data_IF_886607511990
#
_entry.id   IF_886607511990
#
_cell.length_a   1.000
_cell.length_b   1.000
_cell.length_c   1.000
_cell.angle_alpha   90.00
_cell.angle_beta   90.00
_cell.angle_gamma   90.00
#
_symmetry.space_group_name_H-M   'P 1'
#
loop_
_entity.id
_entity.type
_entity.pdbx_description
1 polymer ?
#
# COMPACT_ATOMS: atom_id res chain seq x y z
N UNK A 1 -1.75 10.54 4.73
CA UNK A 1 -1.01 11.97 3.94
C UNK A 1 0.42 12.09 3.70
N UNK A 2 1.14 11.37 4.66
CA UNK A 2 2.59 11.71 4.11
C UNK A 2 2.88 10.07 3.12
N UNK A 3 2.54 8.99 3.69
CA UNK A 3 3.11 8.07 2.08
C UNK A 3 2.31 8.30 1.24
N UNK A 4 1.39 8.94 1.06
CA UNK A 4 1.10 9.20 -0.35
C UNK A 4 1.53 10.75 -1.11
N UNK A 5 1.99 11.19 -0.13
CA UNK A 5 3.27 12.67 -0.70
C UNK A 5 4.29 11.91 -1.33
N UNK A 6 4.53 10.76 -0.28
CA UNK A 6 6.17 10.21 -0.64
C UNK A 6 6.30 9.16 -1.71
N UNK A 7 5.20 8.29 -1.91
CA UNK A 7 4.64 7.16 -2.89
C UNK A 7 3.70 7.57 -4.06
N UNK A 8 3.19 8.24 -3.40
CA UNK A 8 2.17 8.71 -4.56
C UNK A 8 2.61 8.67 -6.01
N UNK A 9 3.05 9.63 -6.04
CA UNK A 9 3.67 10.56 -7.26
C UNK A 9 4.13 9.59 -8.54
N UNK A 10 5.03 8.37 -7.98
CA UNK A 10 5.54 7.57 -8.12
C UNK A 10 5.23 6.26 -9.13
N UNK A 11 3.54 6.22 -8.56
CA UNK A 11 2.75 5.19 -9.04
C UNK A 11 1.57 5.76 -9.92
N UNK A 12 1.42 7.14 -9.87
CA UNK A 12 0.95 7.91 -10.20
C UNK A 12 1.26 7.73 -11.72
N UNK A 13 2.69 8.39 -12.13
CA UNK A 13 3.80 8.46 -12.96
C UNK A 13 3.56 6.91 -13.93
N UNK A 14 3.09 6.13 -13.05
CA UNK A 14 2.95 4.57 -14.45
C UNK A 14 1.90 4.49 -14.58
N UNK A 15 0.40 4.81 -14.01
CA UNK A 15 -1.02 4.27 -14.41
C UNK A 15 -1.57 5.72 -15.21
N UNK A 16 -1.19 6.92 -14.40
CA UNK A 16 -1.55 8.12 -15.22
C UNK A 16 -2.26 8.71 -14.44
N UNK A 17 -2.99 9.99 -14.07
CA UNK A 17 -3.90 10.41 -13.97
C UNK A 17 -5.43 9.55 -13.18
N UNK A 18 -5.70 9.34 -14.55
CA UNK A 18 -7.14 8.38 -14.69
C UNK A 18 -7.15 7.05 -14.29
N UNK A 19 -5.93 6.23 -14.67
CA UNK A 19 -5.46 5.40 -14.17
C UNK A 19 -5.60 5.05 -12.58
N UNK A 20 -4.37 5.84 -12.21
CA UNK A 20 -4.37 6.24 -10.20
C UNK A 20 -5.39 6.42 -9.63
N UNK A 21 -6.60 7.55 -10.42
CA UNK A 21 -7.54 7.18 -9.64
C UNK A 21 -8.29 6.30 -9.47
N UNK A 22 -8.60 5.09 -10.48
CA UNK A 22 -9.29 3.83 -10.49
C UNK A 22 -8.26 2.81 -9.36
N UNK A 23 -6.82 3.15 -9.94
CA UNK A 23 -6.09 2.11 -8.77
C UNK A 23 -6.43 2.43 -7.43
N UNK A 24 -6.63 3.53 -7.33
CA UNK A 24 -6.73 3.88 -5.58
C UNK A 24 -8.05 3.74 -5.33
N UNK A 25 -8.99 3.92 -5.94
CA UNK A 25 -10.23 3.42 -5.41
C UNK A 25 -10.38 2.04 -5.29
N UNK A 26 -10.15 0.86 -6.44
CA UNK A 26 -10.16 -0.33 -6.22
C UNK A 26 -9.13 -0.90 -5.05
N UNK A 27 -8.28 -0.22 -5.00
CA UNK A 27 -7.21 -0.80 -3.69
C UNK A 27 -8.06 -0.07 -2.02
N UNK A 28 -9.00 0.71 -2.34
CA UNK A 28 -10.18 1.18 -1.05
C UNK A 28 -10.89 0.30 -1.24
N UNK A 29 -11.53 0.10 -1.96
CA UNK A 29 -12.73 -1.16 -1.88
C UNK A 29 -12.68 -2.20 -1.73
N UNK A 30 -11.52 -2.92 -2.35
CA UNK A 30 -10.69 -4.12 -1.89
C UNK A 30 -9.97 -4.39 -0.27
N UNK A 31 -9.43 -2.92 0.31
CA UNK A 31 -9.62 -2.53 1.81
C UNK A 31 -10.49 -3.38 2.45
N UNK A 32 -11.88 -2.08 2.24
CA UNK A 32 -12.79 -2.07 2.94
C UNK A 32 -13.42 -3.70 2.99
N UNK A 33 -13.80 -4.57 2.05
CA UNK A 33 -13.64 -5.91 1.50
C UNK A 33 -13.06 -6.53 2.63
N UNK A 34 -11.56 -6.64 2.54
CA UNK A 34 -10.86 -7.63 3.08
C UNK A 34 -11.20 -7.25 4.50
N UNK A 35 -11.26 -6.19 5.46
CA UNK A 35 -11.74 -6.00 6.60
C UNK A 35 -12.93 -6.37 7.08
N UNK A 36 -14.16 -6.39 5.90
CA UNK A 36 -15.92 -6.79 6.69
C UNK A 36 -15.02 -8.34 6.67
N UNK A 37 -14.92 -9.21 5.52
CA UNK A 37 -14.30 -10.47 5.44
C UNK A 37 -13.70 -10.91 6.79
N UNK A 38 -12.63 -10.11 7.22
CA UNK A 38 -11.98 -10.01 8.51
C UNK A 38 -12.96 -10.52 9.74
N UNK A 39 -13.88 -9.56 9.78
CA UNK A 39 -15.12 -9.40 11.04
C UNK A 39 -15.83 -10.68 10.86
N UNK A 40 -16.22 -11.40 9.60
CA UNK A 40 -17.43 -12.17 9.68
C UNK A 40 -16.27 -13.50 10.08
N UNK A 41 -14.95 -13.61 9.40
CA UNK A 41 -14.47 -14.72 9.82
C UNK A 41 -13.76 -15.12 11.20
N UNK A 42 -14.19 -14.17 12.23
CA UNK A 42 -13.80 -13.49 13.57
C UNK A 42 -12.32 -14.08 13.48
N UNK A 43 -11.41 -13.20 12.56
CA UNK A 43 -10.22 -12.50 12.74
C UNK A 43 -10.10 -10.90 13.34
N UNK A 44 -11.07 -10.19 13.00
CA UNK A 44 -10.82 -9.06 14.26
C UNK A 44 -12.12 -9.23 14.78
N UNK A 45 -11.80 -8.82 15.93
CA UNK A 45 -13.03 -8.69 17.23
C UNK A 45 -13.39 -7.16 17.34
N UNK A 46 -14.16 -6.52 16.72
CA UNK A 46 -14.87 -4.68 17.13
C UNK A 46 -14.38 -4.50 18.55
N UNK A 47 -13.93 -3.48 19.09
CA UNK A 47 -14.03 -3.21 20.39
C UNK A 47 -15.21 -2.24 20.50
N UNK A 48 -15.99 -1.48 19.53
CA UNK A 48 -17.04 -0.95 19.23
C UNK A 48 -17.96 -1.36 18.00
N UNK A 49 -18.95 -1.40 17.18
CA UNK A 49 -19.31 -1.57 16.49
C UNK A 49 -20.04 -0.35 15.68
N UNK A 50 -20.01 0.22 16.29
CA UNK A 50 -20.34 2.33 16.24
C UNK A 50 -19.34 2.92 15.60
N UNK A 51 -17.66 2.26 15.46
CA UNK A 51 -16.65 2.96 15.22
C UNK A 51 -16.61 2.18 13.74
N UNK A 52 -16.62 3.46 13.57
CA UNK A 52 -16.67 3.58 11.69
C UNK A 52 -14.72 3.12 11.10
N UNK A 53 -14.40 2.24 10.00
CA UNK A 53 -13.58 2.07 9.81
C UNK A 53 -13.24 3.61 9.07
N UNK A 54 -12.64 4.36 9.49
CA UNK A 54 -12.04 6.21 9.27
C UNK A 54 -11.24 5.77 8.31
N UNK A 55 -10.85 6.20 6.50
CA UNK A 55 -9.86 6.82 6.32
C UNK A 55 -9.21 6.16 4.98
N UNK A 56 -8.90 6.81 4.40
CA UNK A 56 -7.96 6.67 2.78
C UNK A 56 -6.99 5.24 2.96
N UNK A 57 -6.44 4.94 4.48
CA UNK A 57 -5.96 4.14 4.94
C UNK A 57 -5.25 2.73 4.33
N UNK A 58 -6.62 1.97 4.16
CA UNK A 58 -6.67 1.01 3.31
C UNK A 58 -6.08 1.45 1.63
N UNK A 59 -6.53 2.27 0.88
CA UNK A 59 -6.09 2.86 -0.55
C UNK A 59 -4.84 2.86 -0.47
N UNK A 60 -4.28 3.77 0.59
CA UNK A 60 -2.71 4.03 0.80
C UNK A 60 -1.86 3.04 0.93
N UNK A 61 -2.52 1.98 1.61
CA UNK A 61 -2.17 0.80 1.95
C UNK A 61 -1.05 0.18 -0.07
N UNK A 62 -2.63 0.42 -0.69
CA UNK A 62 -2.54 -0.44 -2.02
C UNK A 62 -1.69 0.21 -2.73
N UNK A 63 -1.34 1.51 -2.92
CA UNK A 63 -0.18 2.43 -3.26
C UNK A 63 1.15 2.07 -2.58
N UNK A 64 1.40 2.27 -1.93
CA UNK A 64 2.30 1.44 -0.72
C UNK A 64 2.81 -0.42 -1.36
N UNK A 65 2.25 -0.93 -1.61
CA UNK A 65 2.39 -2.67 -2.44
C UNK A 65 2.95 -2.43 -3.82
N UNK A 66 2.15 -1.52 -4.55
CA UNK A 66 2.38 -1.05 -6.00
C UNK A 66 3.69 -0.33 -6.32
N UNK A 67 4.14 0.42 -5.01
CA UNK A 67 5.63 0.66 -4.80
C UNK A 67 6.12 -0.18 -4.75
N UNK A 68 6.07 -0.91 -3.78
CA UNK A 68 6.67 -2.29 -3.10
C UNK A 68 7.09 -3.46 -4.54
N UNK A 69 6.54 -3.42 -5.47
CA UNK A 69 6.65 -3.89 -6.79
C UNK A 69 7.81 -3.02 -7.45
N UNK A 70 6.98 -1.94 -7.92
CA UNK A 70 7.70 -1.38 -9.30
C UNK A 70 8.71 -0.71 -8.97
N UNK A 71 8.88 0.00 -7.61
CA UNK A 71 10.11 0.31 -7.45
C UNK A 71 11.03 -0.21 -6.11
N UNK A 72 11.07 -1.75 -6.16
CA UNK A 72 12.16 -2.39 -5.13
C UNK A 72 13.17 -1.49 -4.17
N UNK A 73 13.83 -0.92 -4.91
CA UNK A 73 15.17 -0.86 -4.77
C UNK A 73 15.29 1.02 -5.23
N UNK A 74 14.16 1.88 -4.83
CA UNK A 74 14.30 3.52 -4.65
C UNK A 74 14.60 2.80 -3.23
N UNK A 75 15.34 4.38 -2.66
CA UNK A 75 15.66 4.35 -1.53
C UNK A 75 14.89 5.37 -0.50
N UNK A 76 14.23 5.13 0.54
CA UNK A 76 13.21 5.67 1.47
C UNK A 76 14.49 6.24 2.81
N UNK A 77 14.27 8.03 2.77
CA UNK A 77 14.98 8.44 3.98
C UNK A 77 14.33 8.51 5.22
N UNK A 78 14.07 7.11 5.80
CA UNK A 78 13.90 6.66 7.05
C UNK A 78 14.60 7.69 7.96
N UNK A 79 14.08 8.06 9.05
CA UNK A 79 14.71 8.43 10.83
C UNK A 79 15.14 6.75 11.81
N UNK A 80 16.09 6.45 11.86
CA UNK A 80 16.58 5.16 12.71
C UNK A 80 17.08 5.98 13.93
N UNK A 81 16.85 5.51 14.69
CA UNK A 81 17.59 6.42 16.47
C UNK A 81 18.51 7.55 15.81
N UNK A 82 17.50 8.30 15.62
CA UNK A 82 18.15 10.00 15.37
C UNK A 82 18.95 9.82 14.03
N UNK A 83 19.25 8.95 13.45
CA UNK A 83 20.24 9.48 12.29
C UNK A 83 19.29 8.97 11.29
N UNK A 84 19.66 9.32 9.74
CA UNK A 84 18.64 10.06 8.79
C UNK A 84 19.30 8.86 7.80
N UNK A 85 18.73 7.66 7.42
CA UNK A 85 18.97 6.59 6.70
C UNK A 85 18.36 6.70 5.49
N UNK A 86 19.21 6.05 4.24
CA UNK A 86 18.56 5.59 3.11
C UNK A 86 17.93 4.29 3.07
N UNK A 87 16.99 4.02 3.64
CA UNK A 87 16.58 1.98 3.47
C UNK A 87 16.40 1.83 1.94
N UNK A 88 16.08 0.84 1.48
CA UNK A 88 15.83 0.08 0.32
C UNK A 88 13.78 -0.01 0.54
N UNK A 89 13.29 0.78 -0.47
CA UNK A 89 12.03 0.33 -0.07
C UNK A 89 11.61 -0.90 0.21
N UNK A 90 11.70 -1.87 -0.69
CA UNK A 90 11.48 -3.26 -0.41
C UNK A 90 11.61 -3.60 1.04
N UNK A 91 12.47 -3.21 1.80
CA UNK A 91 12.96 -3.58 3.20
C UNK A 91 12.03 -2.39 4.24
N UNK A 92 11.88 -1.58 4.00
CA UNK A 92 10.81 -0.34 5.07
C UNK A 92 9.30 -0.90 4.82
N UNK A 93 9.21 -1.08 3.37
CA UNK A 93 7.65 -1.15 2.79
C UNK A 93 7.23 -3.53 3.47
N UNK A 94 8.22 -3.98 2.94
CA UNK A 94 7.93 -5.06 3.32
C UNK A 94 8.05 -5.64 5.23
N UNK A 95 8.92 -5.00 5.74
CA UNK A 95 9.17 -4.70 6.98
C UNK A 95 7.66 -4.08 8.02
N UNK A 96 6.75 -3.09 6.85
CA UNK A 96 5.78 -2.30 7.64
C UNK A 96 4.49 -3.03 7.71
N UNK A 97 4.16 -4.30 6.12
CA UNK A 97 3.51 -5.09 5.63
C UNK A 97 3.37 -6.01 7.06
N UNK A 98 4.75 -6.72 7.17
CA UNK A 98 4.77 -8.06 8.21
C UNK A 98 3.72 -7.33 9.58
N UNK A 99 4.49 -6.10 10.03
CA UNK A 99 3.84 -5.34 11.13
C UNK A 99 2.33 -5.62 11.11
N UNK A 100 1.61 -5.16 9.92
CA UNK A 100 0.19 -5.25 9.91
C UNK A 100 -0.37 -6.66 9.74
N UNK A 101 0.39 -7.46 9.38
CA UNK A 101 -0.24 -8.91 9.19
C UNK A 101 -0.27 -9.33 10.73
N UNK A 102 0.84 -9.56 11.38
CA UNK A 102 1.25 -10.06 12.74
C UNK A 102 -0.18 -9.08 13.42
N UNK A 103 0.46 -7.74 13.68
CA UNK A 103 -0.68 -7.34 14.44
C UNK A 103 -1.79 -7.55 13.91
N UNK A 104 -2.53 -7.85 12.90
CA UNK A 104 -3.91 -8.20 12.73
C UNK A 104 -4.13 -9.84 13.10
N UNK A 105 -3.13 -10.73 13.32
CA UNK A 105 -3.52 -11.84 13.98
C UNK A 105 -3.55 -12.01 15.76
N UNK A 106 -2.59 -10.83 16.02
CA UNK A 106 -2.69 -11.26 17.45
C UNK A 106 -3.18 -10.13 18.53
N UNK A 107 -3.23 -8.85 17.72
CA UNK A 107 -3.72 -7.58 18.60
C UNK A 107 -4.94 -7.69 18.50
N UNK A 108 -5.99 -7.88 19.99
CA UNK A 108 -7.58 -8.40 20.23
C UNK A 108 -8.26 -6.44 20.37
N UNK A 109 -8.90 -6.17 20.04
CA UNK A 109 -9.63 -4.66 20.31
C UNK A 109 -8.31 -3.34 19.65
N UNK A 110 -7.86 -3.57 18.74
CA UNK A 110 -7.46 -2.47 18.57
C UNK A 110 -8.09 -1.55 17.50
N UNK A 111 -8.06 -0.02 17.44
CA UNK A 111 -9.00 0.44 16.34
C UNK A 111 -8.57 0.57 15.09
N UNK A 112 -7.75 0.07 14.90
CA UNK A 112 -6.78 0.22 13.36
C UNK A 112 -7.16 -1.26 12.80
N UNK A 113 -7.94 -0.80 11.82
CA UNK A 113 -8.06 -1.87 10.33
C UNK A 113 -7.14 -2.45 9.79
N UNK A 114 -6.20 -3.30 10.72
CA UNK A 114 -4.90 -3.78 10.20
C UNK A 114 -5.27 -5.21 8.64
N UNK A 115 -6.30 -5.59 8.89
CA UNK A 115 -6.62 -6.56 7.55
C UNK A 115 -7.32 -5.68 6.52
N UNK A 116 -7.84 -4.49 6.74
CA UNK A 116 -8.25 -3.16 5.42
C UNK A 116 -6.76 -3.16 5.14
N UNK A 117 -5.38 -3.15 5.66
CA UNK A 117 -4.46 -2.12 5.42
C UNK A 117 -3.83 -3.44 4.74
N UNK A 118 -3.53 -5.13 4.92
CA UNK A 118 -2.94 -5.84 4.55
C UNK A 118 -3.85 -6.57 2.96
N UNK A 119 -5.36 -5.97 2.72
CA UNK A 119 -6.04 -6.17 1.71
C UNK A 119 -5.74 -5.08 0.58
N UNK A 120 -5.27 -3.55 1.31
CA UNK A 120 -5.59 -2.85 0.04
C UNK A 120 -3.80 -3.11 -0.67
N UNK A 121 -2.99 -3.65 0.53
CA UNK A 121 -1.59 -3.82 0.19
C UNK A 121 -1.63 -4.86 -0.86
N UNK A 122 -2.10 -6.08 -0.46
CA UNK A 122 -2.19 -7.08 -1.65
C UNK A 122 -3.03 -6.77 -2.92
N UNK A 123 -3.43 -6.32 -2.89
CA UNK A 123 -4.32 -5.73 -4.32
C UNK A 123 -3.60 -4.95 -5.30
N UNK A 124 -2.86 -3.63 -4.28
CA UNK A 124 -1.86 -2.89 -5.20
C UNK A 124 -0.30 -3.74 -5.94
N UNK A 125 -0.32 -4.77 -5.11
CA UNK A 125 0.70 -5.76 -5.73
C UNK A 125 0.37 -6.11 -6.93
N UNK A 126 -0.79 -6.81 -6.75
CA UNK A 126 -1.20 -7.78 -7.71
C UNK A 126 -1.57 -6.75 -9.30
N UNK A 127 -2.46 -5.43 -8.94
CA UNK A 127 -2.45 -4.30 -9.90
C UNK A 127 -0.94 -4.20 -10.29
N UNK A 128 0.06 -3.65 -9.55
CA UNK A 128 1.46 -3.47 -9.97
C UNK A 128 1.72 -4.35 -10.82
N UNK A 129 1.52 -5.63 -10.53
CA UNK A 129 2.23 -7.08 -11.00
C UNK A 129 1.71 -7.21 -12.22
N UNK A 130 0.38 -7.00 -12.44
CA UNK A 130 -0.50 -6.96 -13.97
C UNK A 130 -0.69 -6.27 -14.67
N UNK A 131 -0.63 -4.75 -14.10
CA UNK A 131 -0.77 -3.96 -15.32
C UNK A 131 0.45 -2.61 -15.31
N UNK A 132 0.85 -2.34 -14.25
CA UNK A 132 1.73 -1.46 -14.08
C UNK A 132 3.24 -1.84 -14.13
N UNK A 133 3.75 -2.96 -14.19
CA UNK A 133 5.49 -3.73 -15.06
C UNK A 133 4.86 -3.10 -16.18
N UNK A 134 4.16 -3.57 -17.12
CA UNK A 134 3.99 -3.13 -18.82
C UNK A 134 3.91 -1.93 -18.28
N UNK A 135 3.46 -1.01 -18.14
CA UNK A 135 3.32 0.23 -18.26
C UNK A 135 4.65 1.02 -17.81
N UNK A 136 5.12 0.73 -16.86
CA UNK A 136 6.51 1.55 -16.26
C UNK A 136 7.44 1.00 -17.72
N UNK A 137 7.56 -0.54 -18.62
CA UNK A 137 8.45 -0.30 -19.08
C UNK A 137 8.25 0.16 -20.53
N UNK A 138 7.13 0.64 -20.70
CA UNK A 138 6.76 1.20 -21.72
C UNK A 138 6.76 2.92 -21.35
N UNK A 139 6.69 3.80 -20.24
CA UNK A 139 7.42 4.54 -20.12
C UNK A 139 8.61 4.23 -20.52
N UNK A 140 9.49 3.52 -19.80
CA UNK A 140 10.84 3.85 -19.56
C UNK A 140 11.71 4.04 -20.83
N UNK A 141 10.81 3.15 -21.58
CA UNK A 141 11.29 3.41 -23.16
C UNK A 141 11.54 4.68 -24.37
N UNK A 142 10.35 5.35 -23.71
CA UNK A 142 10.18 6.05 -23.85
C UNK A 142 10.74 7.70 -23.39
N UNK A 143 11.18 6.97 -22.62
CA UNK A 143 12.02 8.54 -21.97
C UNK A 143 13.68 7.99 -21.31
N UNK A 144 14.03 6.74 -22.01
CA UNK A 144 15.53 6.63 -22.56
C UNK A 144 16.17 7.50 -23.91
N UNK A 145 17.36 7.60 -23.45
CA UNK A 145 17.87 9.11 -23.95
C UNK A 145 18.49 8.29 -25.19
N UNK A 146 18.04 8.79 -26.69
CA UNK A 146 18.68 8.18 -27.76
C UNK A 146 19.95 8.46 -27.77
N UNK A 147 20.53 7.25 -27.80
CA UNK A 147 22.22 6.65 -27.47
C UNK A 147 22.90 7.06 -29.58
#
# INVERSE_FOLDING_TARGET
MLYLYIFGDNVEDVFGHGGYMVFYVTCGLAAAFTHILSLNLGLTYPTDFNVGVVGASGAISGVLGAHFVLFPKARILTVVAYLILPIPAILFLGFWFLLQWLYGLFEVGSTIAYWAHVGGFLTGMVLATSLGLKRKRERDKNFAPIS
#
